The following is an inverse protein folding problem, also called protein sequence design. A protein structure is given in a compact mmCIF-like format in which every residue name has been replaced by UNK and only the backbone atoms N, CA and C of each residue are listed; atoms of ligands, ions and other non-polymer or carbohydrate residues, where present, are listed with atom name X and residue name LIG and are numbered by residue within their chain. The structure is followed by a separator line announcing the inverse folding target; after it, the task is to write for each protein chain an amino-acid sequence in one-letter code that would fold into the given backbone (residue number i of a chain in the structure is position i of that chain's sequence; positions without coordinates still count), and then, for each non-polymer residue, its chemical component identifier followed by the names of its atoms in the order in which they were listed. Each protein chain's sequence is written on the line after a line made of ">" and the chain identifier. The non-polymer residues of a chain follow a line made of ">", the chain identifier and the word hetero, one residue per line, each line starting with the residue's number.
data_IF_082619295257
#
_entry.id   IF_082619295257
#
_cell.length_a   1.000
_cell.length_b   1.000
_cell.length_c   1.000
_cell.angle_alpha   90.00
_cell.angle_beta   90.00
_cell.angle_gamma   90.00
#
_symmetry.space_group_name_H-M   'P 1'
#
loop_
_entity.id
_entity.type
_entity.pdbx_description
1 polymer ?
#
# COMPACT_ATOMS: atom_id res chain seq x y z
N UNK A 1 -9.40 -23.38 -36.07
CA UNK A 1 -8.79 -22.78 -35.46
C UNK A 1 -8.89 -21.61 -36.34
N UNK A 2 -9.31 -20.47 -35.43
CA UNK A 2 -9.03 -18.91 -36.14
C UNK A 2 -7.77 -18.16 -35.87
N UNK A 3 -7.02 -18.00 -37.07
CA UNK A 3 -5.74 -17.60 -37.05
C UNK A 3 -5.65 -16.31 -37.23
N UNK A 4 -4.78 -15.90 -35.80
CA UNK A 4 -4.64 -14.07 -35.49
C UNK A 4 -4.30 -13.46 -36.23
N UNK A 5 -4.80 -12.21 -37.01
CA UNK A 5 -4.03 -11.38 -37.98
C UNK A 5 -2.56 -10.94 -36.98
N UNK A 6 -1.85 -10.81 -38.65
CA UNK A 6 -0.27 -10.49 -38.40
C UNK A 6 -0.07 -9.24 -37.51
N UNK A 7 -0.76 -8.23 -37.73
CA UNK A 7 -0.96 -7.07 -36.44
C UNK A 7 -1.35 -7.44 -35.47
N UNK A 8 -2.42 -8.29 -35.37
CA UNK A 8 -2.96 -8.75 -33.62
C UNK A 8 -1.75 -9.35 -33.04
N UNK A 9 -1.17 -9.92 -33.71
CA UNK A 9 0.20 -11.09 -33.17
C UNK A 9 1.49 -9.83 -33.03
N UNK A 10 1.89 -8.87 -33.85
CA UNK A 10 2.70 -7.96 -33.68
C UNK A 10 2.42 -6.90 -32.08
N UNK A 11 0.69 -6.45 -31.71
CA UNK A 11 0.44 -5.53 -30.74
C UNK A 11 0.24 -6.55 -29.55
N UNK A 12 -0.01 -8.08 -29.26
CA UNK A 12 -0.37 -8.78 -28.61
C UNK A 12 1.36 -9.50 -27.88
N UNK A 13 1.90 -9.35 -28.86
CA UNK A 13 3.60 -9.44 -28.00
C UNK A 13 4.17 -8.24 -28.39
N UNK A 14 4.36 -7.06 -28.64
CA UNK A 14 4.57 -5.49 -28.76
C UNK A 14 4.83 -5.87 -26.89
N UNK A 15 6.09 -5.27 -26.60
CA UNK A 15 6.61 -5.02 -24.97
C UNK A 15 5.55 -4.36 -24.11
N UNK A 16 4.60 -3.69 -24.73
CA UNK A 16 3.98 -2.90 -24.22
C UNK A 16 2.70 -3.31 -23.94
N UNK A 17 2.34 -4.61 -24.56
CA UNK A 17 1.11 -5.37 -23.97
C UNK A 17 1.25 -6.94 -23.10
N UNK A 18 3.24 -6.73 -22.39
CA UNK A 18 3.42 -7.67 -21.65
C UNK A 18 2.82 -7.08 -20.15
N UNK A 19 2.19 -7.59 -19.30
CA UNK A 19 1.82 -8.09 -18.41
C UNK A 19 2.93 -7.00 -16.88
N UNK A 20 3.62 -6.59 -17.87
CA UNK A 20 5.02 -5.99 -16.51
C UNK A 20 4.46 -4.86 -16.11
N UNK A 21 5.68 -3.71 -15.02
CA UNK A 21 5.27 -2.95 -14.79
C UNK A 21 4.80 -1.94 -15.92
N UNK A 22 4.08 -0.69 -15.15
CA UNK A 22 4.28 0.13 -16.34
C UNK A 22 5.20 2.18 -15.75
N UNK A 23 5.84 2.26 -16.93
CA UNK A 23 6.61 3.49 -16.55
C UNK A 23 5.80 4.48 -15.90
N UNK A 24 7.14 5.46 -15.66
CA UNK A 24 6.24 6.67 -15.19
C UNK A 24 5.79 7.68 -15.75
N UNK A 25 4.39 7.99 -15.90
CA UNK A 25 3.72 9.28 -16.93
C UNK A 25 5.23 10.10 -16.66
N UNK A 26 5.31 10.73 -18.10
CA UNK A 26 5.97 11.68 -18.00
C UNK A 26 6.33 12.78 -17.03
N UNK A 27 4.60 13.49 -16.88
CA UNK A 27 4.35 14.74 -16.20
C UNK A 27 3.79 13.70 -15.31
N UNK A 28 4.32 12.99 -14.02
CA UNK A 28 3.22 12.59 -13.25
C UNK A 28 4.06 13.21 -12.19
N UNK A 29 5.07 14.06 -11.61
CA UNK A 29 5.45 14.89 -10.77
C UNK A 29 5.07 15.98 -10.20
N UNK A 30 4.23 16.35 -11.77
CA UNK A 30 2.99 17.77 -11.96
C UNK A 30 1.67 17.52 -10.82
N UNK A 31 1.44 16.18 -11.58
CA UNK A 31 -0.07 15.79 -10.64
C UNK A 31 0.43 15.76 -9.56
N UNK A 32 1.84 15.18 -8.83
CA UNK A 32 1.81 14.80 -7.30
C UNK A 32 1.64 16.52 -6.82
N UNK A 33 2.85 17.51 -7.60
CA UNK A 33 3.30 18.57 -7.11
C UNK A 33 1.44 19.54 -6.62
N UNK A 34 1.05 19.02 -8.03
CA UNK A 34 -0.64 19.68 -7.81
C UNK A 34 -1.69 19.25 -6.31
N UNK A 35 -1.56 17.63 -6.19
CA UNK A 35 -2.31 16.86 -4.95
C UNK A 35 -1.23 17.63 -3.90
N UNK A 36 -0.22 18.05 -3.82
CA UNK A 36 0.59 18.59 -2.68
C UNK A 36 -0.09 19.54 -2.01
N UNK A 37 0.04 20.72 -3.14
CA UNK A 37 -0.56 21.95 -3.14
C UNK A 37 -1.92 22.10 -2.73
N UNK A 38 -2.74 20.99 -3.37
CA UNK A 38 -4.32 20.77 -2.81
C UNK A 38 -4.35 20.56 -1.73
N UNK A 39 -3.38 19.69 -1.11
CA UNK A 39 -3.43 19.42 0.53
C UNK A 39 -3.20 20.27 1.45
N UNK A 40 -2.02 21.03 0.75
CA UNK A 40 -1.61 22.30 1.37
C UNK A 40 -3.02 23.23 1.76
N UNK A 41 -3.62 23.32 0.84
CA UNK A 41 -4.57 24.61 0.49
C UNK A 41 -5.59 24.00 1.45
N UNK A 42 -6.07 22.47 1.11
CA UNK A 42 -7.35 22.24 2.58
C UNK A 42 -6.83 21.62 3.42
N UNK A 43 -5.92 21.95 4.35
CA UNK A 43 -4.96 21.78 5.30
C UNK A 43 -5.19 20.08 5.65
N UNK A 44 -4.95 19.00 4.55
CA UNK A 44 -4.70 17.69 5.07
C UNK A 44 -3.06 17.53 4.76
N UNK A 45 -2.72 16.97 6.08
CA UNK A 45 -1.90 16.71 6.23
C UNK A 45 -0.41 15.92 5.43
N UNK A 46 0.63 15.68 5.37
CA UNK A 46 1.66 15.16 4.37
C UNK A 46 1.34 13.50 4.51
N UNK A 47 0.79 13.03 5.76
CA UNK A 47 0.76 11.51 5.55
C UNK A 47 -0.43 11.32 4.58
N UNK A 48 -2.03 12.07 4.92
CA UNK A 48 -2.58 11.93 4.03
C UNK A 48 -2.86 11.98 2.65
N UNK A 49 -1.98 12.60 2.19
CA UNK A 49 -1.91 13.05 0.33
C UNK A 49 -0.90 11.95 0.02
N UNK A 50 0.26 11.89 0.35
CA UNK A 50 1.24 10.84 0.59
C UNK A 50 0.57 9.09 0.38
N UNK A 51 -0.02 9.06 1.11
CA UNK A 51 -0.80 7.72 1.36
C UNK A 51 -1.35 7.52 0.31
N UNK A 52 -2.31 8.45 -0.24
CA UNK A 52 -3.44 8.40 -1.46
C UNK A 52 -2.49 8.17 -2.04
N UNK A 53 -1.41 8.95 -2.93
CA UNK A 53 -0.60 8.85 -3.81
C UNK A 53 0.12 7.86 -4.25
N UNK A 54 0.78 7.22 -2.84
CA UNK A 54 1.28 6.17 -2.64
C UNK A 54 0.32 4.82 -3.19
N UNK A 55 -0.80 4.75 -2.69
CA UNK A 55 -2.03 3.71 -3.12
C UNK A 55 -2.15 3.30 -4.50
N UNK A 56 -2.30 4.68 -5.33
CA UNK A 56 -2.82 5.35 -6.25
C UNK A 56 -1.52 4.51 -7.57
N UNK A 57 -0.43 4.59 -7.07
CA UNK A 57 0.61 4.73 -8.23
C UNK A 57 1.09 2.95 -7.80
N UNK A 58 0.63 2.35 -6.13
CA UNK A 58 0.90 1.60 -6.42
C UNK A 58 -0.19 0.21 -7.43
N UNK A 59 -1.19 0.76 -7.24
CA UNK A 59 -2.71 0.31 -8.02
C UNK A 59 -2.40 0.41 -9.49
N UNK A 60 -1.30 1.43 -9.96
CA UNK A 60 -1.09 1.76 -11.56
C UNK A 60 -0.06 0.85 -11.76
N UNK A 61 0.70 0.14 -10.60
CA UNK A 61 1.87 -0.62 -10.98
C UNK A 61 3.05 -0.06 -12.16
N UNK A 62 3.36 1.02 -10.63
CA UNK A 62 4.21 2.10 -11.64
C UNK A 62 5.28 2.16 -10.72
N UNK A 63 6.58 1.28 -10.85
CA UNK A 63 7.83 1.66 -9.44
C UNK A 63 8.52 3.41 -9.99
N UNK A 64 8.69 3.48 -10.82
CA UNK A 64 8.93 4.68 -11.66
C UNK A 64 8.22 6.17 -10.90
N UNK A 65 6.78 6.05 -11.00
CA UNK A 65 5.98 6.81 -10.20
C UNK A 65 6.25 7.07 -8.49
N UNK A 66 6.51 5.98 -7.90
CA UNK A 66 6.89 6.03 -6.64
C UNK A 66 7.96 6.45 -6.24
N UNK A 67 9.37 6.45 -7.26
CA UNK A 67 10.26 6.98 -6.98
C UNK A 67 10.19 8.93 -7.64
N UNK A 68 9.54 8.92 -7.95
CA UNK A 68 9.46 10.53 -8.32
C UNK A 68 8.09 11.08 -7.16
N UNK A 69 7.50 10.05 -6.46
CA UNK A 69 7.02 10.35 -5.80
C UNK A 69 7.57 10.53 -4.00
N UNK A 70 8.40 9.97 -3.95
CA UNK A 70 9.42 9.65 -2.71
C UNK A 70 10.11 10.87 -3.14
N UNK A 71 11.01 11.35 -3.78
CA UNK A 71 11.90 12.49 -3.96
C UNK A 71 11.07 13.84 -3.69
N UNK A 72 9.43 13.84 -4.55
CA UNK A 72 8.78 15.33 -4.27
C UNK A 72 8.40 15.61 -2.77
N UNK A 73 8.11 14.26 -2.01
CA UNK A 73 7.90 14.28 -0.66
C UNK A 73 9.32 14.60 -0.01
N UNK A 74 10.00 14.15 -0.27
CA UNK A 74 11.10 14.39 0.43
C UNK A 74 12.29 15.65 -0.44
N UNK A 75 11.58 16.82 -0.87
CA UNK A 75 12.24 17.85 -1.53
C UNK A 75 11.70 18.73 -0.12
N UNK A 76 12.93 19.31 0.76
CA UNK A 76 12.92 19.89 1.49
C UNK A 76 14.01 19.79 3.08
N UNK A 77 13.52 20.55 4.21
CA UNK A 77 14.83 20.50 5.02
C UNK A 77 14.80 19.68 5.89
N UNK A 78 13.83 18.23 5.55
CA UNK A 78 13.28 17.09 6.38
C UNK A 78 14.31 16.62 7.11
N UNK A 79 15.90 16.20 6.37
CA UNK A 79 16.88 15.90 6.73
C UNK A 79 16.74 14.30 6.22
N UNK A 80 18.20 13.68 6.60
CA UNK A 80 17.77 12.12 6.62
C UNK A 80 16.44 11.09 7.34
N UNK A 81 16.00 12.14 8.56
CA UNK A 81 15.52 11.69 9.46
C UNK A 81 13.93 11.31 8.79
N UNK A 82 13.54 12.49 7.98
CA UNK A 82 12.07 12.53 7.36
C UNK A 82 12.12 11.69 6.23
N UNK A 83 13.35 11.61 5.86
CA UNK A 83 13.12 10.57 4.46
C UNK A 83 13.12 9.34 4.97
N UNK A 84 13.59 8.92 5.82
CA UNK A 84 13.65 7.36 6.12
C UNK A 84 12.19 7.12 6.58
N UNK A 85 11.59 8.11 7.26
CA UNK A 85 10.25 7.96 7.49
C UNK A 85 8.94 8.26 6.50
N UNK A 86 9.53 8.82 5.39
CA UNK A 86 8.46 8.76 4.25
C UNK A 86 8.70 7.39 3.47
N UNK A 87 10.08 7.03 3.39
CA UNK A 87 10.21 6.07 3.04
C UNK A 87 9.40 4.74 3.67
N UNK A 88 9.72 4.53 5.12
CA UNK A 88 8.61 3.90 5.62
C UNK A 88 7.66 3.50 5.68
N UNK A 89 6.58 5.13 5.46
CA UNK A 89 5.24 5.32 5.60
C UNK A 89 4.93 4.70 3.93
N UNK A 90 5.63 4.83 2.64
CA UNK A 90 5.58 4.08 1.90
C UNK A 90 5.19 2.72 1.46
N UNK A 91 6.35 2.15 2.25
CA UNK A 91 6.65 0.78 2.73
C UNK A 91 5.22 0.15 2.56
N UNK A 92 5.11 0.70 3.56
CA UNK A 92 4.14 0.06 5.05
C UNK A 92 2.43 0.57 4.00
N UNK A 93 2.37 1.69 3.11
CA UNK A 93 1.30 1.47 2.89
C UNK A 93 1.19 0.68 1.68
N UNK A 94 2.20 0.47 0.83
CA UNK A 94 2.63 -0.73 -0.20
C UNK A 94 2.36 -2.60 0.34
N UNK A 95 2.21 -2.39 1.49
CA UNK A 95 2.27 -3.96 2.28
C UNK A 95 0.66 -3.63 2.29
N UNK A 96 0.73 -2.35 2.56
CA UNK A 96 -1.24 -2.93 3.28
C UNK A 96 -2.28 -3.12 1.56
N UNK A 97 -1.25 -2.45 0.43
CA UNK A 97 -2.02 -2.76 -0.91
C UNK A 97 -2.47 -4.48 -1.48
N UNK A 98 -1.69 -4.86 -0.68
CA UNK A 98 -2.10 -6.48 -0.82
C UNK A 98 -3.70 -7.10 -0.72
N UNK A 99 -4.18 -6.27 0.18
CA UNK A 99 -5.73 -6.78 0.26
C UNK A 99 -6.54 -5.55 -0.35
N UNK A 100 -6.30 -5.09 -1.02
CA UNK A 100 -6.18 -4.14 -2.42
C UNK A 100 -6.28 -4.01 -3.56
N UNK A 101 -5.55 -4.24 -3.86
CA UNK A 101 -4.73 -4.26 -5.48
C UNK A 101 -3.70 -5.18 -6.14
N UNK A 102 -3.49 -6.38 -4.59
CA UNK A 102 -3.16 -7.98 -5.06
C UNK A 102 -1.94 -7.97 -4.73
N UNK A 103 -1.18 -9.37 -4.29
CA UNK A 103 0.58 -9.35 -4.16
C UNK A 103 1.44 -8.87 -4.84
N UNK A 104 1.06 -9.44 -6.66
CA UNK A 104 1.89 -9.41 -7.24
C UNK A 104 2.45 -8.00 -7.78
N UNK A 105 1.58 -6.92 -7.91
CA UNK A 105 1.55 -5.97 -8.04
C UNK A 105 2.71 -4.81 -7.05
N UNK A 106 1.89 -5.10 -5.29
CA UNK A 106 2.88 -5.06 -4.13
C UNK A 106 4.30 -5.45 -4.24
N UNK A 107 4.78 -6.69 -4.45
CA UNK A 107 6.00 -7.53 -5.20
C UNK A 107 6.76 -6.85 -5.82
N UNK A 108 6.12 -6.49 -7.14
CA UNK A 108 6.87 -5.49 -8.21
C UNK A 108 7.21 -3.96 -7.80
N UNK A 109 6.40 -3.24 -7.14
CA UNK A 109 6.48 -1.88 -6.69
C UNK A 109 7.20 -1.74 -5.74
N UNK A 110 7.38 -2.34 -4.67
CA UNK A 110 8.31 -2.57 -3.44
C UNK A 110 10.00 -3.06 -3.46
N UNK A 111 9.56 -3.55 -4.29
CA UNK A 111 10.84 -4.05 -4.91
C UNK A 111 11.88 -3.23 -5.66
N UNK A 112 11.16 -2.81 -6.40
CA UNK A 112 11.96 -1.88 -7.11
C UNK A 112 12.06 -0.39 -6.65
N UNK A 113 11.14 0.02 -5.74
CA UNK A 113 10.71 1.30 -4.96
C UNK A 113 12.07 1.31 -4.17
N UNK A 114 12.30 0.16 -3.29
CA UNK A 114 13.93 -0.26 -1.89
C UNK A 114 15.18 -0.07 -3.36
N UNK A 115 14.94 -0.60 -4.18
CA UNK A 115 16.00 -0.36 -5.31
C UNK A 115 16.62 0.79 -5.81
N UNK A 116 15.48 1.51 -6.01
CA UNK A 116 15.79 3.43 -6.40
C UNK A 116 15.83 4.35 -5.11
N UNK A 117 15.58 3.95 -3.93
CA UNK A 117 16.47 4.84 -3.07
C UNK A 117 18.22 5.16 -2.69
N UNK A 118 18.25 6.14 -2.67
CA UNK A 118 19.36 6.47 -2.44
C UNK A 118 20.16 5.24 -1.02
N UNK A 119 21.45 4.90 -0.89
CA UNK A 119 21.92 3.97 -0.51
C UNK A 119 21.77 3.90 1.30
N UNK A 120 21.95 5.70 1.40
CA UNK A 120 22.19 5.79 3.57
C UNK A 120 20.58 5.45 3.52
N UNK A 121 19.34 6.05 2.51
CA UNK A 121 18.08 5.62 3.04
C UNK A 121 17.89 4.32 3.47
N UNK A 122 18.25 3.68 2.13
CA UNK A 122 17.83 1.94 1.87
C UNK A 122 18.34 0.91 3.10
N UNK A 123 19.65 1.58 3.57
CA UNK A 123 20.11 0.73 4.60
C UNK A 123 19.72 1.27 5.75
N UNK A 124 19.10 2.37 6.02
CA UNK A 124 18.20 3.10 7.62
C UNK A 124 17.24 2.34 7.85
N UNK A 125 16.82 2.18 6.63
CA UNK A 125 15.12 1.51 6.52
C UNK A 125 15.30 -0.30 7.58
N UNK A 126 14.00 -0.23 8.17
CA UNK A 126 13.99 -1.25 9.13
C UNK A 126 13.85 -2.64 8.04
N UNK A 127 14.60 -3.73 8.84
CA UNK A 127 14.77 -5.24 7.90
C UNK A 127 13.95 -5.82 8.92
N UNK A 128 13.37 -5.73 10.09
CA UNK A 128 12.77 -6.83 11.53
C UNK A 128 11.22 -6.85 10.96
N UNK A 129 10.82 -8.20 10.96
CA UNK A 129 9.64 -7.96 10.29
C UNK A 129 8.57 -7.77 11.90
N UNK A 130 7.73 -7.54 11.16
CA UNK A 130 6.86 -6.78 12.72
C UNK A 130 4.89 -7.65 12.75
N UNK A 131 4.93 -8.53 11.76
CA UNK A 131 3.88 -9.39 11.95
C UNK A 131 3.96 -10.55 11.59
N UNK A 132 5.21 -11.28 12.01
CA UNK A 132 5.25 -12.96 12.27
C UNK A 132 4.49 -13.48 12.57
N UNK A 133 3.95 -14.56 12.39
CA UNK A 133 2.60 -14.90 13.36
C UNK A 133 3.54 -15.84 14.18
N UNK A 134 3.29 -16.17 15.56
CA UNK A 134 3.60 -17.37 16.44
C UNK A 134 2.60 -17.54 17.15
N UNK A 135 2.59 -18.50 17.71
CA UNK A 135 1.63 -19.19 19.00
C UNK A 135 1.63 -18.13 19.94
N UNK A 136 2.61 -17.77 20.45
CA UNK A 136 2.76 -17.06 21.37
C UNK A 136 1.65 -15.83 21.04
N UNK A 137 1.43 -14.94 19.90
CA UNK A 137 1.28 -13.82 19.39
C UNK A 137 0.06 -14.14 18.62
N UNK A 138 -0.34 -14.68 17.92
CA UNK A 138 -1.58 -15.06 17.64
C UNK A 138 -2.90 -14.44 17.80
N UNK A 139 -3.01 -14.67 19.07
CA UNK A 139 -4.41 -14.47 20.24
C UNK A 139 -4.57 -12.87 20.14
N UNK A 140 -3.00 -12.47 19.91
CA UNK A 140 -2.90 -10.78 20.15
C UNK A 140 -3.86 -10.06 18.35
N UNK A 141 -3.03 -11.01 17.47
CA UNK A 141 -3.68 -10.64 16.20
C UNK A 141 -5.13 -10.68 15.72
N UNK A 142 -5.59 -12.21 16.32
CA UNK A 142 -6.90 -12.15 16.10
C UNK A 142 -7.69 -10.48 16.97
N UNK A 143 -7.55 -10.33 18.10
CA UNK A 143 -7.45 -9.44 19.08
C UNK A 143 -8.63 -8.07 18.17
N UNK A 144 -6.86 -7.74 18.21
CA UNK A 144 -6.48 -6.23 17.22
C UNK A 144 -7.41 -6.14 15.69
N UNK A 145 -7.77 -7.60 15.47
CA UNK A 145 -8.57 -7.80 13.77
C UNK A 145 -9.66 -7.41 14.11
N UNK A 146 -10.75 -8.22 15.57
CA UNK A 146 -11.68 -7.90 16.00
C UNK A 146 -12.23 -6.67 16.27
N UNK A 147 -11.04 -5.86 16.98
CA UNK A 147 -11.11 -4.42 17.43
C UNK A 147 -11.48 -3.61 16.22
N UNK A 148 -10.58 -3.75 15.13
CA UNK A 148 -9.99 -3.04 14.11
C UNK A 148 -11.91 -3.54 12.86
N UNK A 149 -12.23 -4.52 12.57
CA UNK A 149 -13.44 -4.85 12.15
C UNK A 149 -14.98 -3.83 12.96
N UNK A 150 -15.05 -4.01 14.28
CA UNK A 150 -15.85 -3.67 14.82
C UNK A 150 -15.41 -2.27 14.87
N UNK A 151 -14.94 -1.69 14.83
CA UNK A 151 -14.14 0.14 15.09
C UNK A 151 -15.53 0.88 13.75
N UNK A 152 -15.05 0.18 12.81
CA UNK A 152 -15.04 0.35 11.40
C UNK A 152 -16.28 -0.03 10.28
N UNK A 153 -17.53 -0.96 11.10
CA UNK A 153 -18.27 -1.10 11.07
C UNK A 153 -19.35 -1.86 12.06
N UNK A 154 -19.40 -0.83 13.26
CA UNK A 154 -20.12 -0.74 14.30
C UNK A 154 -21.13 0.71 14.33
N UNK A 155 -22.53 -0.03 14.44
CA UNK A 155 -22.86 -1.26 14.76
C UNK A 155 -23.61 -2.03 14.46
N UNK A 156 -23.14 -2.12 12.95
CA UNK A 156 -23.41 -3.42 12.00
C UNK A 156 -22.32 -4.38 11.53
N UNK A 157 -21.29 -4.33 12.62
CA UNK A 157 -20.32 -5.62 12.73
C UNK A 157 -21.01 -6.82 12.46
N UNK A 158 -21.63 -7.06 13.39
CA UNK A 158 -21.94 -8.94 13.78
C UNK A 158 -23.37 -9.01 12.30
N UNK A 159 -23.68 -7.91 12.09
CA UNK A 159 -25.11 -8.37 10.83
C UNK A 159 -24.47 -8.22 9.55
N UNK A 160 -22.83 -8.30 9.60
CA UNK A 160 -21.99 -7.89 8.10
C UNK A 160 -21.53 -9.05 7.89
N UNK A 161 -21.01 -9.69 9.19
CA UNK A 161 -20.20 -11.00 9.42
C UNK A 161 -21.50 -11.99 8.83
N UNK A 162 -22.48 -11.91 9.94
CA UNK A 162 -23.45 -12.96 9.47
C UNK A 162 -23.81 -12.85 7.73
N UNK A 163 -24.01 -11.88 7.29
CA UNK A 163 -24.21 -11.72 5.77
C UNK A 163 -23.20 -12.46 4.71
N UNK A 164 -22.28 -12.18 5.45
CA UNK A 164 -20.70 -13.04 4.53
C UNK A 164 -20.48 -14.18 5.12
N UNK A 165 -20.65 -14.78 6.13
CA UNK A 165 -20.82 -16.20 6.21
C UNK A 165 -21.97 -16.95 5.56
N UNK A 166 -23.41 -16.35 5.13
CA UNK A 166 -24.12 -16.86 4.79
C UNK A 166 -23.77 -16.68 2.82
N UNK A 167 -22.84 -15.99 2.22
CA UNK A 167 -22.23 -16.05 0.90
C UNK A 167 -20.56 -17.27 0.98
N UNK A 168 -20.19 -17.51 2.18
CA UNK A 168 -19.44 -18.51 2.25
C UNK A 168 -19.03 -18.04 3.94
N UNK A 169 -18.82 -19.47 4.66
CA UNK A 169 -18.69 -19.82 6.10
C UNK A 169 -17.20 -18.65 6.20
N UNK A 170 -16.10 -19.15 5.34
CA UNK A 170 -14.76 -18.86 5.91
C UNK A 170 -14.86 -17.38 5.81
N UNK A 171 -15.11 -16.77 4.81
CA UNK A 171 -15.11 -15.29 4.03
C UNK A 171 -15.21 -14.33 5.47
N UNK A 172 -16.03 -14.11 6.24
CA UNK A 172 -15.79 -13.38 7.43
C UNK A 172 -14.47 -13.85 8.21
N UNK A 173 -14.05 -14.81 8.31
CA UNK A 173 -13.22 -15.54 9.50
C UNK A 173 -11.71 -15.06 8.72
N UNK A 174 -11.67 -15.06 7.02
CA UNK A 174 -10.80 -15.54 6.94
C UNK A 174 -10.40 -13.48 6.88
N UNK A 175 -11.57 -12.59 6.06
CA UNK A 175 -11.11 -11.28 6.83
C UNK A 175 -10.85 -10.30 7.90
N UNK A 176 -11.41 -10.78 8.92
CA UNK A 176 -11.32 -10.49 9.66
C UNK A 176 -9.81 -10.86 10.68
N UNK A 177 -9.32 -11.91 10.73
CA UNK A 177 -8.16 -12.35 10.95
C UNK A 177 -7.58 -12.58 10.09
N UNK A 178 -7.20 -12.05 9.06
CA UNK A 178 -6.07 -12.51 8.08
C UNK A 178 -5.85 -10.75 7.29
N UNK A 179 -7.03 -10.37 6.92
CA UNK A 179 -6.70 -9.11 6.60
C UNK A 179 -6.95 -8.07 7.38
N UNK A 180 -7.79 -8.05 8.14
CA UNK A 180 -7.76 -7.15 9.14
C UNK A 180 -6.71 -6.88 10.59
N UNK A 181 -6.71 -8.32 11.10
CA UNK A 181 -5.54 -8.66 12.31
C UNK A 181 -4.07 -8.66 11.38
N UNK A 182 -3.70 -9.54 10.39
CA UNK A 182 -2.74 -9.59 10.03
C UNK A 182 -2.14 -8.51 9.48
N UNK A 183 -2.95 -7.95 8.25
CA UNK A 183 -2.39 -7.01 7.57
C UNK A 183 -2.85 -5.58 8.18
N UNK A 184 -4.10 -5.31 7.41
CA UNK A 184 -4.65 -3.81 7.92
C UNK A 184 -3.92 -3.12 9.82
N UNK A 185 -4.46 -3.94 10.58
CA UNK A 185 -4.15 -3.51 11.63
C UNK A 185 -2.55 -3.22 11.94
N UNK A 186 -2.32 -2.24 12.37
CA UNK A 186 -0.77 -1.69 12.78
C UNK A 186 -0.32 -2.80 13.98
N UNK A 187 0.96 -3.35 13.55
CA UNK A 187 2.05 -4.27 14.85
C UNK A 187 1.84 -3.21 16.07
N UNK A 188 2.53 -4.12 16.84
CA UNK A 188 2.66 -3.99 18.48
C UNK A 188 3.31 -2.81 18.22
N UNK A 189 4.84 -3.38 17.34
CA UNK A 189 5.84 -3.05 16.87
C UNK A 189 6.15 -1.06 16.29
N UNK A 190 6.87 -0.36 17.04
CA UNK A 190 7.17 0.97 16.73
C UNK A 190 7.92 1.19 15.64
N UNK A 191 7.61 0.42 14.51
CA UNK A 191 8.51 1.64 13.11
C UNK A 191 8.25 3.15 12.98
N UNK A 192 9.20 3.94 13.07
CA UNK A 192 8.82 5.21 12.83
C UNK A 192 8.42 5.79 11.11
N UNK A 193 7.04 6.24 11.15
CA UNK A 193 6.52 6.37 9.60
C UNK A 193 5.80 5.11 9.16
N UNK A 194 5.74 3.31 9.62
CA UNK A 194 4.97 2.63 9.64
C UNK A 194 3.93 2.42 10.40
N UNK A 195 3.25 3.55 10.67
CA UNK A 195 2.00 3.94 11.35
C UNK A 195 0.67 4.13 10.85
N UNK A 196 0.31 3.55 9.77
CA UNK A 196 -1.00 4.22 8.86
C UNK A 196 -2.15 3.95 9.39
N UNK A 197 -2.40 3.80 9.91
CA UNK A 197 -3.70 3.20 11.25
C UNK A 197 -4.97 3.17 10.15
N UNK A 198 -5.99 3.60 11.19
CA UNK A 198 -7.19 2.95 10.56
C UNK A 198 -7.47 4.45 9.75
N UNK A 199 -7.26 5.19 9.78
CA UNK A 199 -7.57 6.48 8.92
C UNK A 199 -7.28 6.45 7.55
N UNK A 200 -5.60 6.55 7.30
CA UNK A 200 -4.41 6.32 6.35
C UNK A 200 -5.06 5.23 5.43
N UNK A 201 -5.46 3.74 6.18
CA UNK A 201 -5.70 2.67 5.58
C UNK A 201 -7.05 2.91 5.02
N UNK A 202 -7.86 3.72 5.68
CA UNK A 202 -9.14 4.03 5.04
C UNK A 202 -9.06 5.08 3.62
N UNK A 203 -7.86 5.40 3.05
CA UNK A 203 -7.51 5.94 2.51
C UNK A 203 -6.83 5.47 1.69
N UNK A 204 -6.60 4.44 1.40
CA UNK A 204 -5.46 3.35 0.66
C UNK A 204 -7.09 2.28 0.29
N UNK A 205 -7.92 2.05 0.79
CA UNK A 205 -9.37 1.66 0.40
C UNK A 205 -9.77 1.80 -0.75
#
# INVERSE_FOLDING_TARGET
>A
MSKLSPTLKALISAPYARPNTLPAPPHIRSVYERLRQEASAKNVGTPAWLTLSTATTMTMNSPGGLTELYKLATEGEGGREEAVRTAELMREVGLKCIGFNGVPRTINCLGAFRASLPSEIASSLSTKPTRQTSPTNITSILTRGASLWKSIYHPYDTKLFAKLAASHPDLPTFIVDHEYGALFADPDARVPGARVGRVLTSVVA
#
